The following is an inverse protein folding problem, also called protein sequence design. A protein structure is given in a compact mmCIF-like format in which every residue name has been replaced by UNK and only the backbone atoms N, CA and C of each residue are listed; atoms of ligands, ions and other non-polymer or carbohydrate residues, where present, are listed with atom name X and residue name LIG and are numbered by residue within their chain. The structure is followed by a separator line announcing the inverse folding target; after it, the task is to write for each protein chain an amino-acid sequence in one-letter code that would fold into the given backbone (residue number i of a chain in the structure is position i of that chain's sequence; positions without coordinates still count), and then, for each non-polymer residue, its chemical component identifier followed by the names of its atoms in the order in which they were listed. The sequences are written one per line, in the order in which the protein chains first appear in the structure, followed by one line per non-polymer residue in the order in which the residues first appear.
data_IF_359365242238
#
_entry.id   IF_359365242238
#
_cell.length_a   1.000
_cell.length_b   1.000
_cell.length_c   1.000
_cell.angle_alpha   90.00
_cell.angle_beta   90.00
_cell.angle_gamma   90.00
#
_symmetry.space_group_name_H-M   'P 1'
#
loop_
_entity.id
_entity.type
_entity.pdbx_description
1 polymer ?
#
# COMPACT_ATOMS: atom_id res chain seq x y z
N UNK A 1 -43.26 36.77 14.11
CA UNK A 1 -42.59 37.84 15.06
C UNK A 1 -41.04 38.08 15.02
N UNK A 2 -40.75 38.97 14.86
CA UNK A 2 -39.73 39.88 14.60
C UNK A 2 -37.84 39.56 14.68
N UNK A 3 -37.15 39.73 14.16
CA UNK A 3 -35.58 40.10 14.35
C UNK A 3 -35.35 41.08 14.74
N UNK A 4 -34.19 41.24 15.18
CA UNK A 4 -33.39 42.39 15.79
C UNK A 4 -32.26 42.09 14.49
N UNK A 5 -31.53 42.93 13.81
CA UNK A 5 -30.67 43.10 13.64
C UNK A 5 -29.44 43.50 14.07
N UNK A 6 -28.24 43.42 13.55
CA UNK A 6 -27.04 44.13 13.15
C UNK A 6 -25.84 44.19 14.22
N UNK A 7 -24.76 43.90 14.18
CA UNK A 7 -23.52 44.23 14.47
C UNK A 7 -22.32 43.79 13.73
N UNK A 8 -21.89 45.67 13.70
CA UNK A 8 -20.90 46.40 13.18
C UNK A 8 -19.49 45.59 13.21
N UNK A 9 -18.67 45.20 12.36
CA UNK A 9 -17.39 44.67 13.23
C UNK A 9 -16.51 46.05 12.59
N UNK A 10 -15.75 46.83 13.16
CA UNK A 10 -14.56 47.69 12.81
C UNK A 10 -12.81 47.43 12.81
N UNK A 11 -12.57 47.48 11.71
CA UNK A 11 -11.56 46.81 10.86
C UNK A 11 -10.23 48.28 11.65
N UNK A 12 -9.33 47.77 12.10
CA UNK A 12 -8.08 48.19 12.70
C UNK A 12 -7.15 47.82 11.99
N UNK A 13 -6.60 49.13 10.67
CA UNK A 13 -5.50 49.30 10.56
C UNK A 13 -4.18 49.32 11.03
N UNK A 14 -3.63 48.85 11.52
CA UNK A 14 -1.84 48.99 12.15
C UNK A 14 -1.11 49.01 10.76
N UNK A 15 -0.14 50.59 10.55
CA UNK A 15 0.65 50.94 9.95
C UNK A 15 2.18 50.58 10.36
N UNK A 16 2.69 50.07 9.72
CA UNK A 16 4.84 49.86 10.30
C UNK A 16 5.37 50.94 9.82
N UNK A 17 6.53 50.94 10.09
CA UNK A 17 7.03 52.75 9.76
C UNK A 17 8.89 51.49 8.73
N UNK A 18 9.17 51.71 8.06
CA UNK A 18 10.14 51.57 7.32
C UNK A 18 11.48 51.80 8.42
N UNK A 19 12.30 51.30 7.82
CA UNK A 19 14.15 51.71 8.88
C UNK A 19 15.10 50.88 7.35
N UNK A 20 15.36 51.96 6.63
CA UNK A 20 16.84 51.85 6.27
C UNK A 20 18.05 52.01 7.15
N UNK A 21 19.04 50.88 6.62
CA UNK A 21 20.29 51.61 7.17
C UNK A 21 21.36 50.73 5.92
N UNK A 22 22.29 50.79 5.32
CA UNK A 22 23.08 50.87 4.48
C UNK A 22 24.28 50.31 4.86
N UNK A 23 25.31 49.81 3.95
CA UNK A 23 26.91 49.53 3.62
C UNK A 23 27.47 48.43 4.85
N UNK A 24 28.45 48.06 3.69
CA UNK A 24 29.47 46.96 4.41
C UNK A 24 29.69 45.79 3.17
N UNK A 25 30.47 46.21 2.16
CA UNK A 25 31.44 45.79 0.99
C UNK A 25 32.62 45.17 1.67
N UNK A 26 32.50 43.99 1.58
CA UNK A 26 34.14 43.66 1.85
C UNK A 26 34.35 41.64 1.75
N UNK A 27 35.26 41.51 0.27
CA UNK A 27 35.48 40.67 -0.12
C UNK A 27 37.17 40.32 0.32
N UNK A 28 37.35 39.33 1.30
CA UNK A 28 38.67 38.93 1.05
C UNK A 28 39.26 37.43 -0.19
N UNK A 29 40.22 37.89 -0.82
CA UNK A 29 41.27 37.33 -1.33
C UNK A 29 41.55 36.12 -1.08
N UNK A 30 41.63 35.24 -2.70
CA UNK A 30 42.10 33.38 -2.26
C UNK A 30 43.38 33.64 -2.13
N UNK A 31 43.73 32.41 -1.29
CA UNK A 31 44.90 32.09 -1.54
C UNK A 31 45.41 31.10 -2.11
N UNK A 32 47.04 30.66 -2.25
CA UNK A 32 47.48 30.25 -3.40
C UNK A 32 47.79 28.53 -3.78
N UNK A 33 47.47 28.06 -4.53
CA UNK A 33 47.93 26.55 -4.71
C UNK A 33 49.19 25.90 -4.52
N UNK A 34 49.51 24.90 -3.59
CA UNK A 34 50.96 24.64 -3.58
C UNK A 34 51.06 23.20 -4.36
N UNK A 35 51.99 22.63 -4.70
CA UNK A 35 52.79 22.16 -5.54
C UNK A 35 51.82 20.31 -6.10
N UNK A 36 52.24 19.82 -6.61
CA UNK A 36 52.04 18.52 -7.32
C UNK A 36 53.28 17.40 -6.38
N UNK A 37 52.68 16.64 -5.75
CA UNK A 37 52.68 14.89 -5.40
C UNK A 37 52.45 14.38 -6.48
N UNK A 38 53.80 12.76 -6.65
CA UNK A 38 53.71 12.13 -7.72
C UNK A 38 52.26 10.80 -7.11
N UNK A 39 52.10 9.96 -8.21
CA UNK A 39 50.60 8.83 -8.26
C UNK A 39 50.93 7.98 -6.99
N UNK A 40 50.51 7.54 -6.19
CA UNK A 40 49.87 6.69 -5.77
C UNK A 40 48.97 5.61 -6.14
N UNK A 41 49.50 4.45 -6.90
CA UNK A 41 48.32 3.43 -7.21
C UNK A 41 47.37 3.67 -6.68
N UNK A 42 45.94 3.20 -6.82
CA UNK A 42 44.96 2.64 -6.04
C UNK A 42 45.01 1.91 -6.41
N UNK A 43 45.16 0.66 -4.78
CA UNK A 43 44.47 -0.76 -4.64
C UNK A 43 43.12 -0.89 -4.83
N UNK A 44 42.72 -1.77 -5.73
CA UNK A 44 41.48 -2.00 -6.02
C UNK A 44 40.61 -2.77 -4.83
N UNK A 45 39.86 -2.03 -3.87
CA UNK A 45 39.03 -2.92 -2.93
C UNK A 45 37.70 -3.43 -3.85
N UNK A 46 37.99 -4.53 -4.52
CA UNK A 46 36.44 -5.07 -4.59
C UNK A 46 35.65 -4.86 -3.40
N UNK A 47 34.45 -4.15 -4.34
CA UNK A 47 32.79 -4.17 -3.37
C UNK A 47 32.87 -5.49 -2.96
N UNK A 48 32.84 -6.09 -2.00
CA UNK A 48 31.80 -7.34 -1.53
C UNK A 48 30.03 -7.32 -2.27
N UNK A 49 29.69 -8.20 -2.63
CA UNK A 49 28.30 -7.55 -3.10
C UNK A 49 27.72 -7.93 -1.29
N UNK A 50 27.23 -6.51 -1.19
CA UNK A 50 25.86 -6.38 -0.55
C UNK A 50 24.84 -7.51 -0.94
N UNK A 51 24.57 -8.83 -0.12
CA UNK A 51 23.49 -9.09 0.02
C UNK A 51 22.49 -8.35 0.03
N UNK A 52 21.27 -8.48 -0.98
CA UNK A 52 20.14 -8.15 -0.93
C UNK A 52 19.38 -8.76 0.02
N UNK A 53 18.54 -8.40 1.07
CA UNK A 53 17.83 -9.45 1.55
C UNK A 53 16.62 -10.36 0.57
N UNK A 54 17.41 -11.56 0.28
CA UNK A 54 16.51 -12.48 -1.08
C UNK A 54 14.95 -12.45 -0.20
N UNK A 55 14.15 -11.53 -1.33
CA UNK A 55 12.66 -11.95 -1.27
C UNK A 55 12.16 -13.15 -1.88
N UNK A 56 11.59 -13.70 -0.14
CA UNK A 56 11.26 -14.83 -0.53
C UNK A 56 9.84 -15.18 -1.61
N UNK A 57 9.58 -14.55 -3.01
CA UNK A 57 9.59 -15.00 -3.24
C UNK A 57 9.89 -16.14 -4.66
N UNK A 58 9.32 -17.16 -3.88
CA UNK A 58 9.61 -18.46 -4.78
C UNK A 58 9.21 -18.67 -5.75
N UNK A 59 9.70 -18.74 -6.77
CA UNK A 59 9.44 -18.98 -8.48
C UNK A 59 9.49 -20.44 -8.72
N UNK A 60 8.27 -21.24 -8.27
CA UNK A 60 8.19 -22.76 -7.93
C UNK A 60 8.12 -23.39 -9.05
N UNK A 61 7.26 -22.88 -10.52
CA UNK A 61 7.60 -23.95 -11.58
C UNK A 61 7.37 -23.18 -12.52
N UNK A 62 7.68 -24.33 -14.28
CA UNK A 62 7.58 -23.70 -15.49
C UNK A 62 6.16 -22.98 -15.87
N UNK A 63 5.91 -21.95 -16.19
CA UNK A 63 4.40 -21.06 -16.48
C UNK A 63 3.21 -21.77 -16.99
N UNK A 64 3.74 -23.20 -17.54
CA UNK A 64 3.39 -23.51 -19.24
C UNK A 64 2.28 -24.57 -17.92
N UNK A 65 2.94 -25.12 -17.14
CA UNK A 65 1.73 -26.54 -16.36
C UNK A 65 1.44 -26.19 -14.71
N UNK A 66 1.76 -25.11 -14.87
CA UNK A 66 1.16 -24.89 -13.30
C UNK A 66 -0.33 -24.67 -13.13
N UNK A 67 -1.13 -25.13 -12.48
CA UNK A 67 -2.17 -25.70 -12.00
C UNK A 67 -2.51 -24.38 -10.37
N UNK A 68 -3.34 -24.47 -10.14
CA UNK A 68 -3.97 -23.08 -8.94
C UNK A 68 -3.60 -24.76 -7.47
N UNK A 69 -2.86 -23.98 -6.65
CA UNK A 69 -2.97 -24.76 -5.43
C UNK A 69 -2.51 -23.75 -4.45
N UNK A 70 -3.76 -24.14 -3.32
CA UNK A 70 -3.71 -22.95 -2.66
C UNK A 70 -4.47 -23.99 -0.88
N UNK A 71 -4.38 -23.43 -0.10
CA UNK A 71 -4.00 -24.23 1.04
C UNK A 71 -5.06 -23.34 2.31
N UNK A 72 -5.69 -23.62 3.48
CA UNK A 72 -6.11 -22.61 4.02
C UNK A 72 -5.97 -23.57 5.71
N UNK A 73 -5.03 -22.87 6.63
CA UNK A 73 -4.74 -23.24 7.60
C UNK A 73 -5.21 -22.50 8.96
N UNK A 74 -5.71 -22.82 10.22
CA UNK A 74 -5.44 -22.02 11.42
C UNK A 74 -4.20 -21.09 11.79
N UNK A 75 -4.25 -19.81 12.23
CA UNK A 75 -3.25 -19.71 12.61
C UNK A 75 -2.08 -20.13 12.70
N UNK A 76 -1.05 -19.86 12.78
CA UNK A 76 0.36 -20.97 13.08
C UNK A 76 0.90 -19.87 14.39
N UNK A 77 1.12 -20.58 15.73
CA UNK A 77 1.25 -19.98 16.81
C UNK A 77 2.25 -18.88 16.76
N UNK A 78 3.41 -19.03 15.80
CA UNK A 78 4.81 -17.94 15.41
C UNK A 78 4.02 -16.82 14.88
N UNK A 79 3.25 -17.05 13.63
CA UNK A 79 2.58 -16.36 12.92
C UNK A 79 1.65 -15.16 13.94
N UNK A 80 0.63 -15.89 14.78
CA UNK A 80 -0.15 -15.37 15.74
C UNK A 80 0.48 -14.30 16.68
N UNK A 81 2.02 -14.67 17.60
CA UNK A 81 2.54 -13.81 17.81
C UNK A 81 3.13 -12.56 17.23
N UNK A 82 3.76 -12.99 16.10
CA UNK A 82 4.30 -11.97 14.82
C UNK A 82 2.92 -10.75 14.62
N UNK A 83 2.00 -11.30 14.71
CA UNK A 83 0.83 -10.32 14.07
C UNK A 83 0.59 -9.69 15.32
N UNK A 84 0.81 -9.92 16.66
CA UNK A 84 0.39 -9.40 18.07
C UNK A 84 1.29 -7.89 17.87
N UNK A 85 0.56 -7.10 18.68
CA UNK A 85 1.36 -6.00 18.10
C UNK A 85 2.01 -4.60 17.34
N UNK A 86 1.32 -5.80 15.58
CA UNK A 86 1.32 -4.93 14.57
C UNK A 86 0.22 -4.57 13.75
N UNK A 87 -0.40 -5.97 13.35
CA UNK A 87 -1.06 -5.91 12.73
C UNK A 87 -2.68 -6.42 13.15
N UNK A 88 -2.66 -7.21 14.87
CA UNK A 88 -3.85 -7.40 15.36
C UNK A 88 -2.91 -6.50 16.61
N UNK A 89 -4.14 -6.03 17.81
CA UNK A 89 -3.90 -5.88 18.66
C UNK A 89 -5.19 -5.97 19.63
N UNK A 90 -5.32 -6.16 20.95
CA UNK A 90 -6.45 -5.80 22.08
C UNK A 90 -7.48 -4.72 21.86
N UNK A 91 -8.50 -5.48 21.37
CA UNK A 91 -9.62 -4.44 20.86
C UNK A 91 -10.00 -4.40 19.26
N UNK A 92 -9.13 -5.46 19.01
CA UNK A 92 -9.57 -5.64 17.52
C UNK A 92 -10.92 -6.51 17.09
N UNK A 93 -11.96 -6.31 16.27
CA UNK A 93 -13.23 -6.94 16.26
C UNK A 93 -13.07 -8.36 16.35
N UNK A 94 -11.96 -9.14 15.59
CA UNK A 94 -11.90 -10.02 15.07
C UNK A 94 -11.06 -10.80 16.38
N UNK A 95 -10.46 -12.09 16.79
CA UNK A 95 -9.86 -12.46 17.77
C UNK A 95 -8.94 -13.38 17.00
N UNK A 96 -7.47 -13.63 16.85
CA UNK A 96 -6.63 -14.54 16.43
C UNK A 96 -7.58 -15.78 15.97
N UNK A 97 -8.11 -16.43 16.63
CA UNK A 97 -8.88 -18.09 16.29
C UNK A 97 -9.98 -17.59 15.01
N UNK A 98 -10.16 -16.12 15.09
CA UNK A 98 -11.31 -16.12 14.12
C UNK A 98 -10.84 -15.70 12.74
N UNK A 99 -9.47 -15.61 12.75
CA UNK A 99 -8.95 -16.19 11.38
C UNK A 99 -7.91 -16.83 10.85
N UNK A 100 -7.92 -17.00 9.47
CA UNK A 100 -7.29 -18.26 8.94
C UNK A 100 -6.11 -17.46 7.81
N UNK A 101 -4.92 -18.37 7.73
CA UNK A 101 -4.12 -18.15 6.76
C UNK A 101 -4.57 -18.71 5.54
N UNK A 102 -4.52 -18.31 4.09
CA UNK A 102 -4.54 -18.52 2.84
C UNK A 102 -2.95 -19.08 2.88
N UNK A 103 -2.79 -19.72 2.08
CA UNK A 103 -1.21 -20.14 1.19
C UNK A 103 -2.12 -20.49 -0.28
N UNK A 104 -1.63 -19.42 -1.55
CA UNK A 104 -1.68 -19.74 -2.81
C UNK A 104 -0.68 -19.73 -3.78
N UNK A 105 -1.13 -20.02 -5.11
CA UNK A 105 -0.35 -19.54 -6.28
C UNK A 105 -0.71 -18.92 -7.00
N UNK A 106 0.13 -17.70 -7.48
CA UNK A 106 -0.33 -16.52 -9.03
C UNK A 106 -0.35 -16.41 -9.57
N UNK A 107 -0.30 -15.74 -10.65
CA UNK A 107 0.20 -15.18 -11.32
C UNK A 107 0.85 -13.97 -11.18
N UNK A 108 2.37 -13.69 -10.94
CA UNK A 108 3.50 -12.55 -10.98
C UNK A 108 3.05 -11.53 -12.33
N UNK A 109 4.10 -10.41 -12.10
CA UNK A 109 4.03 -9.61 -13.21
C UNK A 109 4.99 -10.22 -14.12
N UNK A 110 4.59 -10.71 -15.77
CA UNK A 110 5.58 -11.54 -16.56
C UNK A 110 5.33 -12.59 -16.26
N UNK A 111 5.95 -14.03 -16.83
CA UNK A 111 5.53 -15.07 -17.36
C UNK A 111 5.74 -16.19 -15.81
N UNK A 112 5.79 -14.80 -14.60
CA UNK A 112 6.43 -15.98 -13.56
C UNK A 112 4.98 -16.18 -12.43
N UNK A 113 4.81 -17.84 -11.49
CA UNK A 113 4.10 -17.98 -11.04
C UNK A 113 4.64 -17.61 -9.94
N UNK A 114 4.36 -17.26 -8.92
CA UNK A 114 4.73 -17.37 -7.25
C UNK A 114 3.67 -17.57 -6.23
N UNK A 115 4.53 -17.77 -5.26
CA UNK A 115 3.25 -17.93 -4.01
C UNK A 115 3.63 -17.18 -3.11
N UNK A 116 2.14 -16.64 -2.18
CA UNK A 116 1.97 -16.18 -0.56
C UNK A 116 0.96 -16.40 -0.31
N UNK A 117 1.27 -15.63 0.93
CA UNK A 117 0.76 -15.70 2.17
C UNK A 117 -0.70 -14.72 2.36
N UNK A 118 -1.85 -15.05 2.69
CA UNK A 118 -3.16 -13.63 2.84
C UNK A 118 -3.82 -14.13 4.33
N UNK A 119 -3.85 -13.08 5.20
CA UNK A 119 -4.63 -13.60 6.74
C UNK A 119 -5.88 -12.97 5.92
N UNK A 120 -7.39 -13.85 6.40
CA UNK A 120 -8.11 -13.39 6.04
C UNK A 120 -9.70 -13.93 7.45
N UNK A 121 -10.97 -13.62 7.49
CA UNK A 121 -11.68 -13.63 8.10
C UNK A 121 -11.99 -15.50 7.92
N UNK A 122 -12.38 -16.59 9.43
CA UNK A 122 -12.83 -17.72 8.95
C UNK A 122 -13.39 -18.24 8.22
N UNK A 123 -14.70 -17.23 8.40
CA UNK A 123 -15.93 -16.98 7.52
C UNK A 123 -15.76 -17.02 6.04
N UNK A 124 -15.31 -16.47 5.43
CA UNK A 124 -14.49 -16.13 4.25
C UNK A 124 -13.42 -16.17 3.17
N UNK A 125 -12.98 -17.63 4.30
CA UNK A 125 -11.46 -17.91 3.44
C UNK A 125 -11.45 -18.83 2.50
N UNK A 126 -12.94 -19.80 1.96
CA UNK A 126 -13.01 -20.72 1.19
C UNK A 126 -13.48 -20.11 -0.33
N UNK A 127 -14.03 -18.32 0.36
CA UNK A 127 -14.43 -17.79 -0.64
C UNK A 127 -13.27 -16.90 -1.58
N UNK A 128 -12.55 -16.32 -0.29
CA UNK A 128 -11.37 -15.38 -0.95
C UNK A 128 -10.79 -16.71 -1.90
N UNK A 129 -10.43 -17.70 -1.22
CA UNK A 129 -9.49 -18.95 -1.85
C UNK A 129 -9.57 -19.31 -2.98
N UNK A 130 -11.15 -19.47 -3.67
CA UNK A 130 -11.85 -19.60 -4.72
C UNK A 130 -11.65 -18.14 -5.70
N UNK A 131 -11.62 -17.06 -5.09
CA UNK A 131 -11.46 -15.94 -5.97
C UNK A 131 -9.97 -16.00 -6.66
N UNK A 132 -9.03 -15.91 -5.55
CA UNK A 132 -7.76 -16.18 -6.53
C UNK A 132 -7.23 -17.29 -7.16
N UNK A 133 -8.11 -18.52 -7.01
CA UNK A 133 -8.21 -19.42 -7.87
C UNK A 133 -8.76 -18.87 -9.40
N UNK A 134 -9.77 -18.24 -9.56
CA UNK A 134 -10.47 -17.55 -10.48
C UNK A 134 -9.79 -16.63 -11.15
N UNK A 135 -8.78 -16.19 -10.43
CA UNK A 135 -7.69 -15.07 -10.97
C UNK A 135 -6.59 -15.46 -11.48
N UNK A 136 -5.98 -16.67 -10.70
CA UNK A 136 -4.95 -17.45 -11.32
C UNK A 136 -5.29 -18.37 -12.64
N UNK A 137 -6.59 -18.73 -12.95
CA UNK A 137 -7.08 -19.36 -14.34
C UNK A 137 -7.25 -18.43 -15.43
N UNK A 138 -7.74 -17.68 -14.95
CA UNK A 138 -7.92 -16.45 -15.99
C UNK A 138 -6.50 -15.78 -16.40
N UNK A 139 -5.01 -15.99 -15.84
CA UNK A 139 -3.60 -15.25 -15.49
C UNK A 139 -3.86 -13.99 -15.11
N UNK A 140 -4.64 -13.65 -14.60
CA UNK A 140 -4.80 -12.08 -13.75
C UNK A 140 -3.49 -11.89 -13.49
N UNK A 141 -2.36 -10.59 -13.40
CA UNK A 141 -0.87 -10.62 -12.95
C UNK A 141 -1.26 -9.89 -11.79
N UNK A 142 -0.74 -10.80 -10.78
CA UNK A 142 -0.87 -10.01 -9.28
C UNK A 142 0.42 -9.30 -8.92
N UNK A 143 0.98 -8.02 -8.60
CA UNK A 143 2.40 -8.14 -8.57
C UNK A 143 3.34 -8.81 -7.42
N UNK A 144 2.27 -8.55 -5.84
CA UNK A 144 2.65 -10.05 -4.92
C UNK A 144 1.62 -9.72 -3.92
N UNK A 145 1.68 -11.15 -2.93
CA UNK A 145 0.90 -11.27 -2.12
C UNK A 145 1.54 -11.25 -0.86
N UNK A 146 1.62 -10.93 0.20
CA UNK A 146 2.23 -11.00 1.59
C UNK A 146 1.07 -10.24 2.35
N UNK A 147 1.70 -10.61 3.76
CA UNK A 147 0.97 -10.00 5.16
C UNK A 147 0.92 -8.55 5.25
N UNK A 148 -0.01 -8.19 5.77
CA UNK A 148 -0.12 -6.18 5.72
C UNK A 148 1.11 -6.48 7.06
N UNK A 149 1.36 -7.01 8.00
CA UNK A 149 2.71 -6.86 8.93
C UNK A 149 3.90 -6.21 8.04
N UNK A 150 4.22 -6.67 6.65
CA UNK A 150 5.06 -6.22 6.38
C UNK A 150 5.33 -4.50 5.89
N UNK A 151 4.11 -4.25 6.03
CA UNK A 151 4.13 -2.34 6.29
C UNK A 151 3.38 -1.95 7.32
N UNK A 152 3.78 -2.33 8.40
CA UNK A 152 3.73 -2.00 9.72
C UNK A 152 4.08 -0.99 9.97
N UNK A 153 3.93 0.20 10.69
CA UNK A 153 5.03 1.36 10.99
C UNK A 153 5.98 0.95 11.69
N UNK A 154 5.90 0.27 12.75
CA UNK A 154 7.00 -0.52 13.46
C UNK A 154 8.25 -1.29 12.74
N UNK A 155 7.76 -1.68 12.02
CA UNK A 155 8.77 -2.31 10.28
C UNK A 155 9.46 -1.17 9.77
N UNK A 156 8.71 -0.42 9.82
CA UNK A 156 9.20 1.03 8.15
C UNK A 156 10.55 1.57 8.69
N UNK A 157 10.88 1.48 10.12
CA UNK A 157 11.84 2.50 10.47
C UNK A 157 13.29 1.23 10.10
N UNK A 158 13.11 0.14 10.06
CA UNK A 158 14.17 -0.59 8.67
C UNK A 158 14.42 -0.81 7.33
N UNK A 159 13.31 -0.56 6.94
CA UNK A 159 12.42 -0.11 5.43
C UNK A 159 12.33 0.73 5.05
N UNK A 160 12.63 1.74 5.38
CA UNK A 160 12.05 3.22 5.37
C UNK A 160 12.61 3.77 3.57
N UNK A 161 13.07 2.68 2.90
CA UNK A 161 13.21 3.00 1.23
C UNK A 161 12.37 1.39 -0.13
N UNK A 162 11.64 0.84 1.10
CA UNK A 162 10.85 0.10 0.27
C UNK A 162 9.21 0.36 -0.13
N UNK A 163 8.82 1.71 0.70
CA UNK A 163 7.07 1.37 0.26
C UNK A 163 6.56 2.44 -0.84
N UNK A 164 7.46 3.32 -1.67
CA UNK A 164 6.91 3.88 -2.39
C UNK A 164 6.42 3.36 -3.83
N UNK A 165 7.40 1.69 -4.11
CA UNK A 165 7.11 1.16 -5.33
C UNK A 165 6.32 -0.35 -5.31
N UNK A 166 6.02 -0.81 -3.88
CA UNK A 166 5.38 -1.71 -3.21
C UNK A 166 3.83 -1.78 -3.25
N UNK A 167 3.47 -2.69 -4.77
CA UNK A 167 2.27 -3.16 -5.09
C UNK A 167 1.78 -3.83 -4.36
N UNK A 168 1.34 -4.31 -2.82
CA UNK A 168 0.97 -5.61 -2.17
C UNK A 168 -0.08 -5.92 -2.02
N UNK A 169 -0.48 -7.46 -2.82
CA UNK A 169 -2.23 -7.67 -1.99
C UNK A 169 -1.57 -7.99 -0.75
N UNK A 170 -3.04 -7.43 0.00
CA UNK A 170 -3.10 -8.19 1.90
C UNK A 170 -4.63 -7.90 1.81
N UNK A 171 -5.01 -8.33 2.99
CA UNK A 171 -6.44 -8.30 3.48
C UNK A 171 -5.86 -7.83 5.19
N UNK A 172 -6.04 -8.77 5.90
CA UNK A 172 -6.78 -8.46 7.44
C UNK A 172 -5.23 -7.47 7.94
N UNK A 173 -5.56 -6.29 8.68
CA UNK A 173 -5.12 -5.24 9.07
C UNK A 173 -5.94 -4.39 10.09
N UNK A 174 -5.93 -4.76 11.48
CA UNK A 174 -6.71 -4.11 12.32
C UNK A 174 -6.31 -2.67 12.65
N UNK A 175 -7.15 -1.83 12.00
CA UNK A 175 -7.21 -0.14 12.11
C UNK A 175 -8.07 0.56 11.75
N UNK A 176 -8.34 1.62 12.42
CA UNK A 176 -9.39 2.55 11.91
C UNK A 176 -9.62 2.54 10.27
N UNK A 177 -10.64 3.20 9.66
CA UNK A 177 -11.31 3.52 8.54
C UNK A 177 -9.74 5.16 8.27
N UNK A 178 -9.28 4.70 6.93
CA UNK A 178 -8.65 6.08 6.87
C UNK A 178 -9.52 7.54 6.52
N UNK A 179 -9.62 8.41 6.92
CA UNK A 179 -10.28 9.84 6.31
C UNK A 179 -9.58 10.73 6.11
N UNK A 180 -9.81 12.16 5.39
CA UNK A 180 -8.72 13.17 5.20
C UNK A 180 -8.41 13.88 6.22
N UNK A 181 -9.06 13.35 7.56
CA UNK A 181 -8.90 14.23 8.94
C UNK A 181 -7.82 13.61 9.48
N UNK A 182 -7.14 12.04 9.28
CA UNK A 182 -6.99 11.46 10.45
C UNK A 182 -7.80 9.49 10.41
N UNK A 183 -7.70 9.52 11.19
CA UNK A 183 -8.10 7.76 11.59
C UNK A 183 -9.55 8.68 12.13
N UNK A 184 -10.58 7.51 11.23
CA UNK A 184 -12.25 7.66 12.25
C UNK A 184 -11.89 6.88 13.00
N UNK A 185 -13.59 6.84 13.90
CA UNK A 185 -13.77 6.19 14.43
C UNK A 185 -14.39 4.97 14.72
N UNK A 186 -14.60 4.69 13.43
CA UNK A 186 -14.79 2.94 12.77
C UNK A 186 -14.02 2.27 12.55
N UNK A 187 -13.54 0.89 12.83
CA UNK A 187 -12.77 0.12 11.90
C UNK A 187 -13.21 0.07 10.75
N UNK A 188 -12.04 -0.34 9.78
CA UNK A 188 -11.80 -0.49 8.48
C UNK A 188 -12.59 -2.10 8.18
N UNK A 189 -12.98 -2.61 6.84
CA UNK A 189 -13.13 -4.00 6.83
C UNK A 189 -12.36 -4.79 6.65
N UNK A 190 -10.76 -4.50 6.56
CA UNK A 190 -9.65 -5.25 6.70
C UNK A 190 -9.48 -5.38 8.30
N UNK A 191 -9.88 -4.35 9.45
CA UNK A 191 -10.21 -5.20 10.52
C UNK A 191 -10.50 -6.55 11.38
N UNK A 192 -11.69 -6.60 10.23
CA UNK A 192 -12.52 -7.63 10.73
C UNK A 192 -11.82 -8.70 9.61
N UNK A 193 -11.28 -8.53 8.61
CA UNK A 193 -10.28 -9.54 7.26
C UNK A 193 -11.71 -9.64 6.44
N UNK A 194 -12.54 -8.95 6.04
CA UNK A 194 -13.11 -8.72 5.10
C UNK A 194 -13.43 -7.92 3.99
N UNK A 195 -12.01 -7.60 3.97
CA UNK A 195 -11.59 -6.67 2.59
C UNK A 195 -9.86 -7.12 2.04
N UNK A 196 -9.93 -7.08 0.91
CA UNK A 196 -8.81 -7.37 -0.12
C UNK A 196 -8.40 -6.18 -0.82
N UNK A 197 -7.60 -5.82 -0.55
CA UNK A 197 -6.40 -4.83 -1.74
C UNK A 197 -5.51 -5.50 -2.56
N UNK A 198 -5.73 -5.71 -3.77
CA UNK A 198 -5.47 -5.80 -4.74
C UNK A 198 -4.79 -5.12 -5.21
N UNK A 199 -3.24 -5.51 -6.35
CA UNK A 199 -2.38 -4.44 -6.73
C UNK A 199 -2.67 -2.84 -6.12
N UNK A 200 -2.07 -2.63 -5.02
CA UNK A 200 -2.35 -1.34 -4.57
C UNK A 200 -1.82 0.10 -5.26
N UNK A 201 -0.79 -0.23 -5.78
CA UNK A 201 0.16 0.64 -6.63
C UNK A 201 -0.51 0.58 -7.60
N UNK A 202 -1.31 -0.42 -8.56
CA UNK A 202 -1.98 0.20 -10.35
C UNK A 202 -3.70 0.40 -9.76
N UNK A 203 -3.63 0.02 -8.69
CA UNK A 203 -5.51 0.32 -8.84
C UNK A 203 -5.21 0.97 -7.01
N UNK A 204 -5.11 2.75 -8.04
CA UNK A 204 -4.93 3.21 -6.16
C UNK A 204 -6.26 3.67 -5.61
N UNK A 205 -6.34 4.27 -4.59
CA UNK A 205 -6.92 4.65 -4.21
C UNK A 205 -7.21 6.58 -4.31
N UNK A 206 -8.38 6.85 -5.15
CA UNK A 206 -8.25 8.29 -5.70
C UNK A 206 -9.29 9.19 -5.21
N UNK A 207 -8.94 10.73 -4.79
CA UNK A 207 -10.10 11.35 -4.40
C UNK A 207 -10.90 12.46 -5.54
N UNK A 208 -11.62 12.38 -5.15
CA UNK A 208 -12.85 13.22 -6.27
C UNK A 208 -12.20 14.67 -6.68
N UNK A 209 -10.69 14.89 -6.26
CA UNK A 209 -10.04 16.12 -6.82
C UNK A 209 -8.80 15.27 -7.67
N UNK A 210 -8.97 14.41 -7.69
CA UNK A 210 -7.99 13.78 -8.60
C UNK A 210 -6.98 13.13 -7.54
N UNK A 211 -6.59 13.87 -6.65
CA UNK A 211 -5.46 13.33 -5.73
C UNK A 211 -4.99 11.62 -5.52
N UNK A 212 -4.08 11.19 -5.50
CA UNK A 212 -3.33 9.85 -5.22
C UNK A 212 -2.13 10.25 -4.01
N UNK A 213 -2.18 9.80 -2.75
CA UNK A 213 -0.65 9.79 -1.91
C UNK A 213 0.58 9.29 -2.44
N UNK A 214 0.48 8.04 -2.69
CA UNK A 214 1.24 8.02 -3.37
C UNK A 214 1.40 8.17 -5.26
N UNK A 215 2.78 8.74 -4.88
CA UNK A 215 2.93 9.74 -7.11
C UNK A 215 3.38 8.77 -7.79
N UNK A 216 4.12 7.68 -7.70
CA UNK A 216 4.73 6.38 -8.29
C UNK A 216 2.88 5.92 -8.91
N UNK A 217 1.75 5.84 -8.27
CA UNK A 217 0.65 5.60 -8.65
C UNK A 217 0.14 6.50 -9.78
N UNK A 218 0.53 7.72 -9.71
CA UNK A 218 0.13 8.58 -10.69
C UNK A 218 -0.66 8.04 -12.36
N UNK A 219 0.41 7.39 -12.74
CA UNK A 219 0.39 6.51 -14.26
C UNK A 219 -0.82 6.12 -14.55
N UNK A 220 -1.56 5.30 -13.08
CA UNK A 220 -2.56 4.57 -12.77
C UNK A 220 -3.58 5.14 -12.47
N UNK A 221 -4.00 6.42 -12.54
CA UNK A 221 -5.09 7.11 -12.38
C UNK A 221 -5.62 7.40 -13.54
N UNK A 222 -5.52 7.46 -14.63
CA UNK A 222 -5.64 7.46 -16.00
C UNK A 222 -6.24 6.30 -17.02
N UNK A 223 -7.18 5.47 -15.98
CA UNK A 223 -8.24 4.04 -16.06
C UNK A 223 -8.68 4.01 -17.72
N UNK A 224 -8.38 4.81 -18.63
CA UNK A 224 -8.38 4.12 -19.90
C UNK A 224 -7.41 3.69 -20.37
N UNK A 225 -6.33 3.43 -19.98
CA UNK A 225 -5.33 2.56 -19.75
C UNK A 225 -5.43 1.27 -19.50
N UNK A 226 -5.10 -0.01 -20.14
CA UNK A 226 -4.95 -1.10 -19.98
C UNK A 226 -3.21 -1.69 -19.47
N UNK A 227 -2.76 -1.54 -18.00
CA UNK A 227 -1.75 -1.73 -18.00
C UNK A 227 -1.59 -3.06 -16.80
N UNK A 228 -0.12 -3.66 -16.92
CA UNK A 228 -0.19 -4.98 -15.88
C UNK A 228 -0.89 -4.63 -14.47
N UNK A 229 -1.70 -5.61 -14.10
CA UNK A 229 -2.12 -5.51 -13.32
C UNK A 229 -3.65 -4.28 -12.24
N UNK A 230 -3.49 -3.27 -13.72
CA UNK A 230 -4.76 -2.63 -13.64
C UNK A 230 -6.44 -3.42 -13.19
N UNK A 231 -7.00 -3.00 -12.34
CA UNK A 231 -8.38 -3.39 -12.64
C UNK A 231 -9.42 -2.82 -13.13
N UNK A 232 -10.34 -3.38 -14.10
CA UNK A 232 -11.38 -2.30 -14.86
C UNK A 232 -12.88 -3.07 -14.35
N UNK A 233 -13.82 -2.55 -14.79
CA UNK A 233 -15.09 -2.90 -15.06
C UNK A 233 -15.70 -3.99 -15.33
N UNK A 234 -15.80 -4.74 -15.19
CA UNK A 234 -17.00 -6.40 -15.48
C UNK A 234 -14.80 -7.04 -15.48
N UNK A 235 -13.65 -6.99 -15.32
CA UNK A 235 -12.66 -7.94 -15.51
C UNK A 235 -12.85 -8.85 -14.81
N UNK A 236 -12.23 -10.14 -14.85
CA UNK A 236 -12.13 -11.38 -13.80
C UNK A 236 -12.19 -10.83 -12.18
N UNK A 237 -11.40 -10.10 -12.00
CA UNK A 237 -11.45 -9.89 -10.72
C UNK A 237 -12.52 -8.90 -9.98
N UNK A 238 -12.93 -7.96 -10.46
CA UNK A 238 -14.67 -7.41 -10.06
C UNK A 238 -15.51 -8.60 -10.41
N UNK A 239 -15.61 -9.37 -10.97
CA UNK A 239 -17.04 -10.35 -11.40
C UNK A 239 -16.37 -11.42 -10.58
N UNK A 240 -15.28 -11.86 -9.73
CA UNK A 240 -14.75 -13.01 -8.87
C UNK A 240 -15.14 -12.30 -7.44
N UNK A 241 -14.98 -11.11 -7.18
CA UNK A 241 -15.78 -10.78 -5.98
C UNK A 241 -16.95 -10.70 -5.74
N UNK A 242 -17.85 -10.24 -6.76
CA UNK A 242 -18.95 -9.97 -6.67
C UNK A 242 -19.75 -11.48 -6.61
N UNK A 243 -19.46 -12.72 -7.49
CA UNK A 243 -19.73 -13.60 -7.45
C UNK A 243 -19.85 -14.12 -5.92
N UNK A 244 -18.75 -13.54 -5.05
CA UNK A 244 -18.82 -13.81 -3.44
C UNK A 244 -19.33 -12.84 -2.89
N UNK A 245 -20.26 -12.02 -3.48
CA UNK A 245 -20.97 -11.00 -2.51
C UNK A 245 -19.90 -9.65 -2.43
N UNK A 246 -18.83 -9.63 -2.76
CA UNK A 246 -18.17 -8.57 -2.09
C UNK A 246 -18.23 -7.20 -3.08
N UNK A 247 -18.36 -5.70 -2.57
CA UNK A 247 -18.37 -4.31 -3.66
C UNK A 247 -16.87 -4.14 -3.77
N UNK A 248 -16.55 -3.71 -4.84
CA UNK A 248 -15.21 -2.96 -5.45
C UNK A 248 -15.62 -1.59 -5.25
N UNK A 249 -14.94 -0.81 -4.94
CA UNK A 249 -14.21 0.44 -4.80
C UNK A 249 -13.86 1.34 -5.39
N UNK A 250 -14.37 0.84 -6.66
CA UNK A 250 -13.95 1.26 -8.40
C UNK A 250 -15.48 2.01 -8.18
N UNK A 251 -16.80 1.33 -7.76
CA UNK A 251 -18.22 1.84 -7.96
C UNK A 251 -18.40 2.78 -7.19
N UNK A 252 -17.70 2.81 -6.39
CA UNK A 252 -18.34 4.01 -5.09
C UNK A 252 -18.21 5.39 -5.97
N UNK A 253 -19.48 6.17 -5.26
CA UNK A 253 -19.51 7.25 -5.48
C UNK A 253 -18.58 8.69 -4.80
N UNK A 254 -18.09 9.66 -5.80
CA UNK A 254 -17.30 10.30 -4.73
C UNK A 254 -15.67 9.41 -5.39
N UNK A 255 -15.02 9.33 -3.88
CA UNK A 255 -13.45 8.43 -4.13
C UNK A 255 -13.77 7.77 -4.39
N UNK A 256 -12.95 7.08 -5.43
CA UNK A 256 -12.52 5.83 -5.90
C UNK A 256 -11.41 4.93 -5.01
N UNK A 257 -11.96 4.02 -4.76
CA UNK A 257 -10.54 2.82 -4.10
C UNK A 257 -10.47 1.77 -5.10
N UNK A 258 -9.66 1.61 -6.21
CA UNK A 258 -9.88 0.99 -7.48
C UNK A 258 -8.95 -0.45 -6.22
N UNK A 259 -8.04 -0.39 -5.55
CA UNK A 259 -8.07 -1.86 -5.21
C UNK A 259 -8.48 -2.84 -3.68
N UNK A 260 -10.13 -2.27 -3.77
CA UNK A 260 -10.47 -2.29 -2.69
C UNK A 260 -11.84 -3.57 -3.02
N UNK A 261 -11.47 -4.39 -2.25
CA UNK A 261 -12.80 -5.35 -1.96
C UNK A 261 -13.19 -5.41 -0.82
N UNK A 262 -14.54 -5.23 -0.41
CA UNK A 262 -15.10 -5.54 0.74
C UNK A 262 -16.56 -6.55 0.73
N UNK A 263 -17.10 -6.98 2.05
CA UNK A 263 -18.15 -7.76 2.19
C UNK A 263 -19.45 -6.79 2.44
N UNK A 264 -18.87 -5.28 2.54
CA UNK A 264 -19.76 -4.20 3.33
C UNK A 264 -19.61 -3.35 2.29
N UNK A 265 -19.14 -3.30 1.06
CA UNK A 265 -18.88 -2.20 0.47
C UNK A 265 -17.52 -1.22 1.13
N UNK A 266 -17.77 -0.38 2.19
CA UNK A 266 -16.97 0.55 2.64
C UNK A 266 -16.49 0.23 4.08
#
# INVERSE_FOLDING_TARGET
MRWPRGLTLAVVLLTAPAGCASSGDERPEAPAKPAQGSPVAPTQVSPSPSAEPEESDRVEEPAERAGFHGKIDALPAALAAEIRGTTWKPGCPVPLDGLRILHFNYWGFGPAVRRGPMVVNAAVADDVLWVFEQLFDARFPVKRVALATEFHPARFEQHRRITSHRSVTASFNCRPVVTPLGPGDDYSQHAYGLAVDVNPLQNPYVTTDGFVRNRAAEPYTVRSRSLEGMIHEGDVVVRSFAAIGWEWGGNWSGDKDYMHFSLLGR
#
